data_IF_254733017676
#
_entry.id   IF_254733017676
#
_cell.length_a   1.000
_cell.length_b   1.000
_cell.length_c   1.000
_cell.angle_alpha   90.00
_cell.angle_beta   90.00
_cell.angle_gamma   90.00
#
_symmetry.space_group_name_H-M   'P 1'
#
loop_
_entity.id
_entity.type
_entity.pdbx_description
1 polymer ?
#
# COMPACT_ATOMS: atom_id res chain seq x y z
N UNK A 1 10.76 -14.40 -4.69
CA UNK A 1 10.84 -13.79 -3.63
C UNK A 1 9.89 -12.35 -3.75
N UNK A 2 10.66 -11.31 -4.26
CA UNK A 2 9.84 -10.21 -4.76
C UNK A 2 8.44 -10.03 -4.68
N UNK A 3 7.48 -10.85 -5.33
CA UNK A 3 5.99 -11.51 -5.63
C UNK A 3 5.55 -11.87 -4.35
N UNK A 4 5.96 -12.49 -3.42
CA UNK A 4 5.85 -13.03 -1.81
C UNK A 4 6.11 -11.67 -1.12
N UNK A 5 7.03 -10.70 -1.23
CA UNK A 5 6.94 -9.41 -0.29
C UNK A 5 5.18 -8.49 -1.10
N UNK A 6 5.24 -8.19 -2.10
CA UNK A 6 4.24 -7.43 -2.64
C UNK A 6 2.67 -7.93 -2.17
N UNK A 7 2.65 -9.35 -1.85
CA UNK A 7 1.39 -9.88 -1.88
C UNK A 7 1.38 -9.81 -0.25
N UNK A 8 2.33 -10.04 0.50
CA UNK A 8 2.62 -9.73 1.82
C UNK A 8 2.06 -8.50 2.08
N UNK A 9 2.68 -7.35 1.52
CA UNK A 9 2.61 -6.00 1.78
C UNK A 9 1.22 -5.74 1.74
N UNK A 10 0.19 -6.38 0.75
CA UNK A 10 -0.96 -6.18 -0.07
C UNK A 10 -1.86 -6.62 1.17
N UNK A 11 -1.76 -7.77 1.93
CA UNK A 11 -1.98 -8.37 3.16
C UNK A 11 -1.89 -7.71 4.74
N UNK A 12 -1.12 -6.38 4.34
CA UNK A 12 -0.99 -5.58 5.67
C UNK A 12 0.28 -6.28 6.67
N UNK A 13 0.95 -7.49 6.30
CA UNK A 13 2.12 -7.98 6.93
C UNK A 13 3.13 -7.42 6.38
N UNK A 14 3.56 -5.97 6.81
CA UNK A 14 4.48 -5.31 6.51
C UNK A 14 5.96 -5.84 7.06
N UNK A 15 5.90 -6.22 8.19
CA UNK A 15 7.38 -7.33 8.92
C UNK A 15 7.69 -8.09 8.01
N UNK A 16 6.55 -8.92 7.05
CA UNK A 16 6.77 -10.23 6.92
C UNK A 16 7.20 -9.98 4.75
N UNK A 17 6.84 -9.19 4.41
CA UNK A 17 7.01 -8.15 3.38
C UNK A 17 8.80 -7.84 3.61
N UNK A 18 9.08 -7.12 4.39
CA UNK A 18 10.26 -6.43 4.64
C UNK A 18 11.56 -7.72 4.47
N UNK A 19 11.02 -9.06 4.89
CA UNK A 19 12.03 -9.99 5.31
C UNK A 19 12.28 -10.76 3.56
N UNK A 20 10.92 -10.42 2.99
CA UNK A 20 10.75 -10.90 1.43
C UNK A 20 11.28 -10.21 0.48
N UNK A 21 11.31 -9.04 0.89
CA UNK A 21 12.16 -7.81 -0.10
C UNK A 21 13.23 -7.80 -0.24
N UNK A 22 14.13 -7.50 1.35
CA UNK A 22 15.20 -7.96 1.69
C UNK A 22 16.18 -9.18 1.24
N UNK A 23 15.30 -10.22 1.49
CA UNK A 23 15.65 -11.33 0.97
C UNK A 23 16.16 -11.39 -1.05
N UNK A 24 15.25 -10.72 -1.25
CA UNK A 24 15.36 -10.34 -2.91
C UNK A 24 16.36 -9.51 -3.07
N UNK A 25 16.88 -8.74 -2.35
CA UNK A 25 18.34 -7.74 -2.34
C UNK A 25 19.45 -8.89 -2.64
N UNK A 26 19.57 -9.60 -1.24
CA UNK A 26 20.61 -10.58 -1.49
C UNK A 26 20.59 -11.43 -3.11
N UNK A 27 19.68 -11.17 -3.89
CA UNK A 27 19.69 -12.26 -5.29
C UNK A 27 19.81 -11.39 -6.10
N UNK A 28 19.24 -10.24 -6.45
CA UNK A 28 19.09 -9.02 -7.21
C UNK A 28 20.42 -8.61 -6.91
N UNK A 29 20.56 -7.64 -8.13
CA UNK A 29 21.76 -6.51 -8.02
C UNK A 29 20.52 -5.60 -7.91
N UNK A 30 21.06 -4.78 -6.62
CA UNK A 30 20.01 -3.13 -6.38
C UNK A 30 20.21 -2.18 -7.13
N UNK A 31 21.02 -2.01 -8.17
CA UNK A 31 21.52 -1.21 -9.18
C UNK A 31 20.56 -1.26 -10.92
N UNK A 32 20.24 -2.42 -10.66
CA UNK A 32 19.16 -3.27 -11.74
C UNK A 32 17.94 -2.58 -11.76
N UNK A 33 17.25 -2.18 -12.71
CA UNK A 33 15.93 -1.82 -12.83
C UNK A 33 14.83 -2.43 -11.45
N UNK A 34 14.86 -3.60 -11.73
CA UNK A 34 13.93 -4.41 -10.91
C UNK A 34 14.88 -4.39 -9.21
N UNK A 35 16.21 -4.57 -8.84
CA UNK A 35 16.66 -3.95 -8.17
C UNK A 35 16.07 -2.70 -6.94
N UNK A 36 15.88 -1.56 -8.31
CA UNK A 36 15.54 -0.32 -7.95
C UNK A 36 13.87 -0.47 -7.29
N UNK A 37 13.15 -1.13 -8.06
CA UNK A 37 11.50 -1.28 -8.02
C UNK A 37 11.58 -2.15 -5.84
N UNK A 38 12.84 -2.68 -5.99
CA UNK A 38 12.27 -3.79 -4.94
C UNK A 38 12.64 -3.13 -4.00
N UNK A 39 13.66 -2.04 -4.16
CA UNK A 39 14.11 -1.05 -3.31
C UNK A 39 12.85 -0.20 -2.81
N UNK A 40 12.64 0.19 -3.66
CA UNK A 40 11.15 1.54 -3.72
C UNK A 40 10.11 0.84 -2.79
N UNK A 41 9.84 -0.36 -3.01
CA UNK A 41 8.70 -1.77 -2.52
C UNK A 41 9.24 -1.74 -0.57
N UNK A 42 10.07 -2.01 -0.34
CA UNK A 42 11.05 -2.01 0.57
C UNK A 42 10.61 -0.57 1.55
N UNK A 43 10.88 0.46 0.89
CA UNK A 43 10.98 1.67 2.10
C UNK A 43 9.56 2.29 1.84
N UNK A 44 8.59 1.71 0.84
CA UNK A 44 7.53 1.68 1.29
C UNK A 44 6.96 0.51 2.48
N UNK A 45 7.62 -0.11 2.46
CA UNK A 45 6.93 -1.19 3.84
C UNK A 45 7.52 -1.07 5.04
N UNK A 46 8.94 -0.48 4.98
CA UNK A 46 9.33 0.45 6.10
C UNK A 46 8.27 1.75 6.47
N UNK A 47 7.71 2.47 5.82
CA UNK A 47 7.35 3.50 6.43
C UNK A 47 5.63 3.06 6.82
N UNK A 48 4.90 2.04 6.13
CA UNK A 48 4.07 0.97 6.81
C UNK A 48 4.08 0.48 8.07
N UNK A 49 5.34 -0.10 7.71
CA UNK A 49 5.54 -0.55 9.35
C UNK A 49 5.98 0.25 10.79
N UNK A 50 5.66 1.95 10.48
CA UNK A 50 6.47 2.99 11.66
C UNK A 50 7.71 2.88 11.50
N UNK A 51 8.55 2.56 10.44
CA UNK A 51 10.00 2.86 10.62
C UNK A 51 10.39 3.73 9.16
N UNK A 52 9.18 5.09 9.49
CA UNK A 52 9.51 6.16 8.77
C UNK A 52 11.07 7.02 8.56
N UNK A 53 11.62 6.68 9.43
CA UNK A 53 13.03 7.21 9.03
C UNK A 53 13.83 6.65 8.27
N UNK A 54 13.94 5.28 8.23
CA UNK A 54 14.38 4.47 7.39
C UNK A 54 14.06 4.46 6.20
N UNK A 55 12.35 4.45 5.51
CA UNK A 55 11.88 4.97 4.32
C UNK A 55 12.14 5.93 3.69
N UNK A 56 12.30 7.42 4.58
CA UNK A 56 13.18 8.61 4.13
C UNK A 56 14.82 8.55 3.59
N UNK A 57 14.85 8.23 4.64
CA UNK A 57 16.61 7.55 4.31
C UNK A 57 17.01 6.83 2.52
N UNK A 58 16.26 5.97 2.77
CA UNK A 58 15.80 5.04 1.89
C UNK A 58 16.18 5.45 0.52
N UNK A 59 14.92 6.60 0.20
CA UNK A 59 14.65 6.88 -0.66
C UNK A 59 15.43 8.41 -0.84
N UNK A 60 16.20 8.96 0.30
CA UNK A 60 17.16 10.02 -0.31
C UNK A 60 18.23 9.37 -1.26
N UNK A 61 18.79 8.17 -0.32
CA UNK A 61 19.77 7.18 -0.97
C UNK A 61 19.57 6.82 -2.76
N UNK A 62 18.46 6.36 -2.55
CA UNK A 62 18.18 5.44 -3.94
C UNK A 62 18.23 7.23 -5.07
N UNK A 63 17.71 8.19 -4.69
CA UNK A 63 17.67 9.27 -4.92
C UNK A 63 18.93 9.73 -5.46
N UNK A 64 19.69 9.91 -5.14
CA UNK A 64 21.24 10.09 -5.23
C UNK A 64 22.17 9.44 -6.02
N UNK A 65 21.85 8.12 -5.83
CA UNK A 65 23.23 6.89 -6.32
C UNK A 65 22.56 5.83 -7.16
N UNK A 66 21.01 6.08 -7.74
CA UNK A 66 20.98 4.64 -8.62
C UNK A 66 21.05 5.49 -9.83
N UNK A 67 21.26 4.64 -10.75
CA UNK A 67 21.69 4.73 -12.16
C UNK A 67 20.28 5.13 -12.99
N UNK A 68 19.61 4.77 -12.71
CA UNK A 68 18.17 4.59 -13.54
C UNK A 68 17.17 5.77 -12.73
N UNK A 69 17.03 6.77 -13.95
CA UNK A 69 16.80 7.90 -13.76
C UNK A 69 15.35 8.29 -13.20
N UNK A 70 14.66 6.97 -13.76
CA UNK A 70 13.12 6.56 -13.61
C UNK A 70 12.93 6.42 -11.82
N UNK A 71 14.09 5.33 -11.87
CA UNK A 71 13.90 5.15 -9.91
C UNK A 71 14.07 6.43 -9.23
N UNK A 72 15.40 7.04 -9.93
CA UNK A 72 15.74 8.37 -8.58
C UNK A 72 14.23 9.10 -8.68
N UNK A 73 13.59 9.23 -9.47
CA UNK A 73 12.21 9.88 -10.08
C UNK A 73 11.59 9.81 -8.57
N UNK A 74 10.77 8.50 -9.35
CA UNK A 74 10.28 7.30 -8.31
C UNK A 74 10.68 7.96 -6.83
N UNK A 75 11.33 7.58 -6.62
CA UNK A 75 12.37 7.84 -5.17
C UNK A 75 11.84 9.44 -4.48
N UNK A 76 12.07 10.42 -5.58
CA UNK A 76 11.72 11.62 -5.41
C UNK A 76 10.94 12.15 -4.86
N UNK A 77 9.71 11.84 -5.61
CA UNK A 77 8.19 11.69 -5.38
C UNK A 77 7.47 10.78 -4.41
N UNK A 78 7.86 9.71 -3.71
CA UNK A 78 7.32 8.96 -2.67
C UNK A 78 8.20 10.13 -1.16
N UNK A 79 9.29 10.36 -1.46
CA UNK A 79 10.01 11.27 -0.20
C UNK A 79 9.42 12.54 0.14
N UNK A 80 8.72 13.41 -1.23
CA UNK A 80 7.80 14.47 -1.40
C UNK A 80 6.70 13.92 -0.38
N UNK A 81 5.69 13.16 -0.57
CA UNK A 81 4.57 12.84 0.17
C UNK A 81 4.98 12.66 1.42
N UNK A 82 5.68 11.85 1.48
CA UNK A 82 6.57 10.76 3.09
C UNK A 82 6.72 12.16 3.97
N UNK A 83 7.82 13.27 3.46
CA UNK A 83 8.30 14.61 4.25
C UNK A 83 7.00 15.34 4.54
N UNK A 84 5.95 15.26 3.58
CA UNK A 84 4.48 16.43 3.81
C UNK A 84 4.14 16.65 5.14
N UNK A 85 4.28 17.83 5.56
CA UNK A 85 3.90 18.39 6.86
C UNK A 85 1.88 17.98 7.24
N UNK A 86 1.80 16.81 8.73
CA UNK A 86 0.52 16.22 8.54
C UNK A 86 -0.29 17.92 8.82
N UNK A 87 -1.17 17.83 7.90
CA UNK A 87 -2.30 18.67 8.23
C UNK A 87 -2.78 18.60 10.12
N UNK A 88 -2.85 19.90 10.86
CA UNK A 88 -3.54 19.94 11.97
C UNK A 88 -5.11 20.42 11.74
N UNK A 89 -5.98 19.28 11.83
CA UNK A 89 -7.26 19.74 12.35
C UNK A 89 -7.42 20.11 13.37
N UNK A 90 -8.15 21.04 13.55
CA UNK A 90 -8.32 21.57 14.34
C UNK A 90 -9.82 21.03 14.77
N UNK A 91 -10.23 20.62 16.35
CA UNK A 91 -11.63 19.88 16.48
C UNK A 91 -13.11 20.86 16.13
N UNK A 92 -12.87 21.94 15.60
CA UNK A 92 -13.80 22.98 14.83
C UNK A 92 -14.04 22.88 13.71
N UNK A 93 -12.92 22.46 13.02
CA UNK A 93 -13.18 22.32 11.48
C UNK A 93 -13.43 20.46 11.14
N UNK A 94 -13.46 19.52 12.33
CA UNK A 94 -13.64 17.96 11.98
C UNK A 94 -15.38 18.37 12.19
N UNK A 95 -15.93 18.08 10.84
CA UNK A 95 -17.40 17.61 10.76
C UNK A 95 -17.50 16.10 11.45
N UNK A 96 -18.71 15.78 12.28
CA UNK A 96 -18.91 14.49 12.64
C UNK A 96 -19.44 13.73 11.82
N UNK A 97 -18.93 13.11 11.10
CA UNK A 97 -19.96 12.12 10.08
C UNK A 97 -20.94 11.71 11.18
N UNK A 98 -22.39 11.88 10.74
CA UNK A 98 -23.05 10.97 11.77
C UNK A 98 -23.59 9.59 11.04
N UNK A 99 -23.42 8.63 12.17
CA UNK A 99 -23.29 7.26 11.54
C UNK A 99 -24.57 7.17 11.20
N UNK A 100 -24.59 6.82 9.73
CA UNK A 100 -25.79 6.70 9.20
C UNK A 100 -26.09 4.99 9.45
N UNK A 101 -27.07 5.11 10.41
CA UNK A 101 -27.56 3.75 10.99
C UNK A 101 -28.13 2.47 9.88
N UNK A 102 -27.35 1.51 9.76
CA UNK A 102 -27.81 0.63 8.89
C UNK A 102 -28.73 0.65 7.74
N UNK A 103 -28.05 0.97 6.63
CA UNK A 103 -29.13 1.47 5.50
C UNK A 103 -28.73 -0.42 4.60
N UNK A 104 -28.43 -1.35 5.32
CA UNK A 104 -28.41 -2.20 4.51
C UNK A 104 -29.93 -3.38 4.33
N UNK A 105 -31.11 -2.55 5.01
CA UNK A 105 -32.52 -2.33 4.20
C UNK A 105 -32.42 -2.63 2.53
N UNK A 106 -31.73 -1.93 2.25
CA UNK A 106 -31.79 -1.92 0.48
C UNK A 106 -31.17 -3.37 0.12
N UNK A 107 -30.53 -3.75 0.29
CA UNK A 107 -29.60 -4.65 -0.56
C UNK A 107 -30.94 -6.36 -0.16
N UNK A 108 -31.76 -6.43 1.26
CA UNK A 108 -32.87 -7.71 1.02
C UNK A 108 -33.68 -6.85 0.27
N UNK A 109 -34.15 -5.69 -0.52
CA UNK A 109 -35.09 -5.77 -1.31
C UNK A 109 -34.82 -6.27 -2.48
N UNK A 110 -33.55 -6.07 -2.89
CA UNK A 110 -32.43 -6.33 -4.26
C UNK A 110 -32.41 -7.38 -4.80
N UNK A 111 -32.09 -8.49 -3.60
CA UNK A 111 -31.84 -9.99 -3.29
C UNK A 111 -32.85 -10.82 -3.32
N UNK A 112 -33.89 -10.68 -2.51
CA UNK A 112 -35.42 -11.39 -2.15
C UNK A 112 -35.57 -11.95 -3.42
N UNK A 113 -36.19 -11.23 -4.84
CA UNK A 113 -36.89 -11.98 -5.75
C UNK A 113 -36.30 -12.92 -6.54
N UNK A 114 -34.79 -12.80 -6.63
CA UNK A 114 -33.47 -13.45 -7.25
C UNK A 114 -33.23 -14.75 -6.31
N UNK A 115 -33.48 -15.39 -5.35
CA UNK A 115 -33.46 -16.64 -4.53
C UNK A 115 -34.87 -17.31 -4.21
N UNK A 116 -36.03 -16.60 -4.66
CA UNK A 116 -37.36 -17.33 -4.89
C UNK A 116 -37.72 -17.76 -6.08
N UNK A 117 -37.02 -17.55 -8.08
CA UNK A 117 -37.53 -17.57 -9.05
C UNK A 117 -36.31 -18.98 -9.52
N UNK A 118 -35.22 -19.21 -8.75
CA UNK A 118 -34.67 -20.36 -9.34
C UNK A 118 -35.09 -21.60 -8.78
N UNK A 119 -36.17 -21.63 -8.14
CA UNK A 119 -36.70 -23.23 -7.13
C UNK A 119 -37.65 -23.66 -8.30
N UNK A 120 -38.34 -23.06 -9.52
CA UNK A 120 -39.04 -23.45 -9.91
C UNK A 120 -38.97 -23.56 -11.31
N UNK A 121 -37.77 -24.11 -11.87
CA UNK A 121 -37.23 -24.21 -13.33
C UNK A 121 -36.64 -25.99 -12.83
N UNK A 122 -36.36 -26.54 -12.54
CA UNK A 122 -36.18 -27.87 -12.28
C UNK A 122 -37.00 -28.67 -11.97
N UNK A 123 -38.07 -28.83 -13.07
CA UNK A 123 -38.80 -29.75 -13.42
C UNK A 123 -39.17 -30.54 -14.91
#
# INVERSE_FOLDING_TARGET
>A
MFDLGQRAYGKGMYGRSIEFLEAALTIIRPSSLLGGEIQIWLAMAYDANRRHKESIALYKELENTHPMISIRRQAAEFRYIAEAPKLKISNDEVVTIPQIGSSWDWLVIFLTPYYLFSHHLCA
#
